data_IF_155855939677
#
_entry.id   IF_155855939677
#
_cell.length_a   1.000
_cell.length_b   1.000
_cell.length_c   1.000
_cell.angle_alpha   90.00
_cell.angle_beta   90.00
_cell.angle_gamma   90.00
#
_symmetry.space_group_name_H-M   'P 1'
#
loop_
_entity.id
_entity.type
_entity.pdbx_description
1 polymer ?
#
# COMPACT_ATOMS: atom_id res chain seq x y z
N UNK A 1 8.58 10.15 -13.34
CA UNK A 1 9.16 10.61 -11.67
C UNK A 1 7.60 11.47 -10.88
N UNK A 2 7.86 12.65 -11.36
CA UNK A 2 7.48 13.61 -9.96
C UNK A 2 6.13 13.39 -10.52
N UNK A 3 5.65 13.62 -11.55
CA UNK A 3 3.86 13.71 -12.17
C UNK A 3 3.31 12.39 -11.60
N UNK A 4 3.96 10.86 -11.28
CA UNK A 4 3.27 9.87 -10.76
C UNK A 4 3.01 10.12 -9.36
N UNK A 5 4.37 10.81 -8.78
CA UNK A 5 4.09 10.96 -7.26
C UNK A 5 2.84 11.97 -6.77
N UNK A 6 2.75 13.25 -7.45
CA UNK A 6 2.32 13.68 -7.53
C UNK A 6 0.72 13.55 -7.62
N UNK A 7 -0.02 12.64 -8.73
CA UNK A 7 -0.93 11.75 -8.82
C UNK A 7 -1.56 11.12 -8.13
N UNK A 8 -0.29 10.19 -7.36
CA UNK A 8 -0.58 9.36 -6.23
C UNK A 8 -0.73 10.31 -4.81
N UNK A 9 -0.07 11.48 -5.05
CA UNK A 9 -0.57 11.84 -3.25
C UNK A 9 -1.87 12.61 -3.49
N UNK A 10 -2.68 13.15 -5.05
CA UNK A 10 -3.52 13.86 -5.05
C UNK A 10 -4.90 12.53 -4.52
N UNK A 11 -4.23 11.52 -5.13
CA UNK A 11 -5.88 10.32 -5.03
C UNK A 11 -5.73 10.05 -3.67
N UNK A 12 -4.83 9.97 -2.90
CA UNK A 12 -4.13 9.66 -1.29
C UNK A 12 -5.10 10.49 -0.23
N UNK A 13 -4.65 12.30 -0.88
CA UNK A 13 -5.56 13.02 -0.14
C UNK A 13 -6.78 13.22 -0.04
N UNK A 14 -7.75 12.49 -1.41
CA UNK A 14 -8.96 12.65 -1.85
C UNK A 14 -9.78 11.35 -1.23
N UNK A 15 -8.92 10.49 -0.52
CA UNK A 15 -9.75 9.13 -0.29
C UNK A 15 -10.43 9.23 1.06
N UNK A 16 -9.69 10.06 2.41
CA UNK A 16 -10.19 9.67 3.83
C UNK A 16 -11.53 10.91 3.55
N UNK A 17 -11.79 11.71 2.75
CA UNK A 17 -12.62 12.62 2.63
C UNK A 17 -13.99 11.50 2.03
N UNK A 18 -13.47 10.97 1.19
CA UNK A 18 -14.63 9.95 0.43
C UNK A 18 -15.30 8.89 1.04
N UNK A 19 -13.90 8.26 2.12
CA UNK A 19 -14.25 7.50 3.05
C UNK A 19 -15.16 7.95 4.09
N UNK A 20 -14.96 9.23 4.80
CA UNK A 20 -15.98 9.75 5.54
C UNK A 20 -17.45 10.14 5.51
N UNK A 21 -17.48 10.27 4.19
CA UNK A 21 -18.72 10.33 3.29
C UNK A 21 -19.58 9.08 3.59
N UNK A 22 -18.78 7.94 2.87
CA UNK A 22 -19.18 6.35 2.94
C UNK A 22 -19.47 6.16 3.55
N UNK A 23 -18.85 6.26 5.09
CA UNK A 23 -18.97 5.26 6.13
C UNK A 23 -20.03 6.26 6.80
N UNK A 24 -20.41 7.10 6.69
CA UNK A 24 -21.85 7.56 7.28
C UNK A 24 -23.61 6.74 6.71
N UNK A 25 -23.34 5.89 5.58
CA UNK A 25 -24.61 5.04 5.18
C UNK A 25 -23.89 3.53 5.34
N UNK A 26 -21.95 3.18 5.19
CA UNK A 26 -22.10 1.83 4.83
C UNK A 26 -21.28 1.33 6.32
N UNK A 27 -21.50 -0.23 6.81
CA UNK A 27 -20.76 -0.31 8.00
C UNK A 27 -19.24 -0.82 7.67
N UNK A 28 -18.57 -0.64 8.38
CA UNK A 28 -16.88 -0.63 8.05
C UNK A 28 -16.73 -1.92 7.15
N UNK A 29 -16.95 -2.95 7.87
CA UNK A 29 -16.90 -4.65 6.73
C UNK A 29 -17.57 -3.95 5.38
N UNK A 30 -18.46 -3.85 4.86
CA UNK A 30 -19.46 -3.50 3.52
C UNK A 30 -17.97 -2.60 2.55
N UNK A 31 -18.01 -1.59 3.62
CA UNK A 31 -17.06 -0.61 2.64
C UNK A 31 -15.91 -1.12 2.39
N UNK A 32 -15.48 -2.30 3.15
CA UNK A 32 -13.79 -2.65 2.85
C UNK A 32 -14.33 -3.61 1.98
N UNK A 33 -15.51 -4.61 1.79
CA UNK A 33 -15.83 -5.27 0.71
C UNK A 33 -16.40 -4.78 -0.56
N UNK A 34 -16.90 -3.46 -0.77
CA UNK A 34 -17.10 -2.71 -1.60
C UNK A 34 -15.99 -2.39 -2.62
N UNK A 35 -15.20 -1.81 -1.66
CA UNK A 35 -13.55 -1.52 -2.22
C UNK A 35 -12.80 -2.47 -2.82
N UNK A 36 -12.68 -3.52 -1.83
CA UNK A 36 -11.88 -4.60 -2.53
C UNK A 36 -12.82 -4.88 -4.12
N UNK A 37 -13.85 -4.70 -4.10
CA UNK A 37 -14.51 -5.21 -5.35
C UNK A 37 -14.89 -4.31 -6.42
N UNK A 38 -14.17 -2.87 -6.21
CA UNK A 38 -13.73 -2.17 -7.15
C UNK A 38 -12.27 -2.69 -7.42
N UNK A 39 -11.36 -2.65 -6.93
CA UNK A 39 -10.45 -2.82 -6.94
C UNK A 39 -10.16 -3.99 -7.95
N UNK A 40 -10.77 -5.30 -7.93
CA UNK A 40 -10.95 -6.12 -8.76
C UNK A 40 -11.74 -6.01 -10.06
N UNK A 41 -12.55 -5.12 -9.84
CA UNK A 41 -13.09 -5.18 -10.95
C UNK A 41 -12.55 -3.88 -12.34
N UNK A 42 -11.40 -3.36 -11.45
CA UNK A 42 -10.56 -2.33 -12.27
C UNK A 42 -9.81 -3.06 -12.81
N UNK A 43 -8.93 -3.98 -11.95
CA UNK A 43 -7.72 -5.00 -12.56
C UNK A 43 -8.22 -5.90 -13.24
N UNK A 44 -9.57 -6.29 -13.46
CA UNK A 44 -9.86 -7.46 -14.38
C UNK A 44 -10.22 -6.52 -15.87
N UNK A 45 -10.84 -5.19 -15.51
CA UNK A 45 -11.01 -4.49 -16.67
C UNK A 45 -9.96 -4.18 -17.07
N UNK A 46 -8.84 -3.99 -16.37
CA UNK A 46 -7.15 -3.67 -17.11
C UNK A 46 -6.65 -4.50 -17.89
N UNK A 47 -6.89 -6.14 -17.42
CA UNK A 47 -6.29 -7.17 -17.83
C UNK A 47 -7.59 -7.42 -18.99
N UNK A 48 -8.84 -7.15 -19.17
CA UNK A 48 -9.37 -7.33 -20.28
C UNK A 48 -8.74 -6.64 -21.61
N UNK A 49 -8.54 -5.10 -21.08
CA UNK A 49 -8.68 -4.61 -22.01
C UNK A 49 -7.30 -4.41 -22.77
N UNK A 50 -6.12 -5.23 -21.65
CA UNK A 50 -5.07 -5.16 -22.59
C UNK A 50 -4.93 -6.39 -23.55
N UNK A 51 -5.52 -7.76 -23.23
CA UNK A 51 -5.98 -8.79 -23.68
C UNK A 51 -6.64 -8.56 -25.08
N UNK A 52 -7.52 -7.55 -25.04
CA UNK A 52 -8.30 -7.36 -26.39
C UNK A 52 -7.67 -6.24 -27.48
N UNK A 53 -6.61 -5.39 -26.55
CA UNK A 53 -5.88 -4.58 -27.79
C UNK A 53 -5.00 -4.73 -28.04
N UNK A 54 -4.22 -5.53 -27.19
CA UNK A 54 -2.42 -6.19 -27.23
C UNK A 54 -2.53 -7.55 -26.86
N UNK A 55 -3.13 -8.50 -28.09
CA UNK A 55 -3.58 -9.75 -27.56
C UNK A 55 -1.69 -10.75 -27.49
N UNK A 56 -1.05 -9.94 -28.63
CA UNK A 56 0.59 -10.65 -28.65
C UNK A 56 1.12 -10.00 -27.40
N UNK A 57 1.28 -9.34 -26.98
CA UNK A 57 1.85 -8.53 -25.85
C UNK A 57 1.29 -8.88 -24.62
N UNK A 58 0.37 -9.07 -24.71
CA UNK A 58 -0.79 -9.75 -23.53
C UNK A 58 -0.13 -11.00 -23.10
N UNK A 59 -0.15 -12.21 -24.31
CA UNK A 59 0.44 -13.67 -24.44
C UNK A 59 1.87 -13.77 -24.10
N UNK A 60 2.39 -12.63 -24.45
CA UNK A 60 4.06 -12.93 -24.44
C UNK A 60 4.30 -12.44 -22.85
N UNK A 61 3.54 -10.89 -22.09
CA UNK A 61 4.08 -10.81 -20.62
C UNK A 61 3.39 -11.93 -19.61
N UNK A 62 2.74 -12.62 -20.34
CA UNK A 62 1.98 -13.42 -19.31
C UNK A 62 2.83 -14.67 -19.82
N UNK A 63 2.94 -15.38 -20.83
CA UNK A 63 4.36 -15.98 -20.68
C UNK A 63 5.80 -16.01 -19.87
N UNK A 64 5.99 -14.72 -20.27
CA UNK A 64 7.32 -14.53 -19.76
C UNK A 64 7.52 -14.56 -17.79
N UNK A 65 6.07 -14.03 -17.75
CA UNK A 65 5.47 -13.94 -15.72
C UNK A 65 5.53 -15.34 -15.39
N UNK A 66 5.21 -16.41 -15.80
CA UNK A 66 5.11 -17.70 -15.88
C UNK A 66 6.22 -17.96 -15.78
N UNK A 67 6.87 -18.25 -16.72
CA UNK A 67 8.15 -18.29 -16.96
C UNK A 67 9.50 -17.67 -16.10
N UNK A 68 9.27 -16.41 -15.42
CA UNK A 68 9.68 -16.50 -13.72
C UNK A 68 9.02 -16.74 -12.84
N UNK A 69 7.81 -16.54 -12.52
CA UNK A 69 7.21 -17.03 -11.29
C UNK A 69 7.92 -18.75 -11.28
N UNK A 70 8.25 -19.63 -12.12
CA UNK A 70 8.54 -21.02 -12.63
C UNK A 70 9.89 -20.92 -11.97
N UNK A 71 11.05 -19.73 -11.91
CA UNK A 71 12.49 -19.66 -11.87
C UNK A 71 12.14 -19.37 -10.18
N UNK A 72 11.09 -18.92 -9.43
CA UNK A 72 11.20 -18.57 -8.00
C UNK A 72 12.06 -19.46 -6.82
N UNK A 73 12.87 -19.11 -6.44
CA UNK A 73 13.24 -20.37 -5.12
C UNK A 73 11.96 -20.78 -4.21
N UNK A 74 12.51 -21.91 -3.45
CA UNK A 74 11.11 -21.74 -2.26
C UNK A 74 11.53 -20.49 -1.37
N UNK A 75 12.50 -20.14 -0.41
CA UNK A 75 12.77 -19.10 0.14
C UNK A 75 11.74 -17.75 -0.49
N UNK A 76 12.04 -17.47 -1.86
CA UNK A 76 11.32 -16.56 -2.63
C UNK A 76 9.89 -16.71 -2.39
N UNK A 77 9.33 -17.78 -2.71
CA UNK A 77 7.96 -17.94 -2.84
C UNK A 77 7.04 -18.00 -1.24
N UNK A 78 8.35 -18.55 -0.26
CA UNK A 78 7.76 -18.15 1.14
C UNK A 78 7.76 -16.75 1.37
N UNK A 79 8.61 -15.98 0.80
CA UNK A 79 8.76 -14.70 1.43
C UNK A 79 7.71 -13.88 0.61
N UNK A 80 6.92 -14.16 -0.41
CA UNK A 80 5.65 -13.75 -1.21
C UNK A 80 4.26 -13.94 -0.50
N UNK A 81 4.29 -15.69 -0.08
CA UNK A 81 2.99 -16.05 1.10
C UNK A 81 3.17 -15.12 1.80
N UNK A 82 4.12 -15.22 2.83
CA UNK A 82 4.36 -14.18 3.91
C UNK A 82 3.85 -12.91 4.11
N UNK A 83 4.03 -12.01 2.63
CA UNK A 83 3.72 -10.82 2.60
C UNK A 83 2.47 -10.38 2.49
N UNK A 84 1.96 -11.80 1.29
CA UNK A 84 0.57 -11.46 1.43
C UNK A 84 -0.30 -11.55 2.59
N UNK A 85 -0.15 -12.63 3.22
CA UNK A 85 -0.83 -12.57 4.82
C UNK A 85 -0.81 -11.67 5.37
N UNK A 86 0.74 -11.46 5.98
CA UNK A 86 0.82 -9.89 6.87
C UNK A 86 -0.12 -8.77 6.00
N UNK A 87 0.06 -8.25 4.64
CA UNK A 87 -0.51 -7.57 3.95
C UNK A 87 -2.02 -7.64 4.34
N UNK A 88 -2.94 -8.86 4.98
CA UNK A 88 -4.33 -9.02 4.93
C UNK A 88 -4.52 -8.88 6.43
N UNK A 89 -3.71 -9.37 7.13
CA UNK A 89 -3.92 -9.37 8.30
C UNK A 89 -3.89 -8.02 8.95
N UNK A 90 -2.60 -7.09 8.40
CA UNK A 90 -2.51 -5.55 8.71
C UNK A 90 -3.97 -4.76 8.41
N UNK A 91 -4.53 -5.22 7.38
CA UNK A 91 -5.10 -4.67 6.73
C UNK A 91 -7.03 -4.95 7.82
N UNK A 92 -6.97 -5.77 7.96
CA UNK A 92 -8.31 -6.03 9.26
C UNK A 92 -7.41 -5.41 10.42
N UNK A 93 -6.66 -5.21 10.99
CA UNK A 93 -6.24 -4.52 12.40
C UNK A 93 -6.03 -2.94 11.95
N UNK A 94 -5.93 -2.40 11.01
CA UNK A 94 -5.91 -1.25 10.95
C UNK A 94 -7.35 -0.43 10.77
N UNK A 95 -8.31 -1.94 10.39
CA UNK A 95 -9.66 -1.10 10.19
C UNK A 95 -10.15 -1.14 11.18
N UNK A 96 -10.09 -2.34 12.54
CA UNK A 96 -10.84 -2.40 13.58
C UNK A 96 -10.22 -1.46 14.48
N UNK A 97 -8.39 -1.18 14.33
CA UNK A 97 -7.94 -0.02 15.18
C UNK A 97 -9.18 1.51 14.98
N UNK A 98 -9.48 1.99 13.16
CA UNK A 98 -9.75 2.83 13.08
C UNK A 98 -11.17 2.91 14.06
N UNK A 99 -11.66 1.81 14.30
CA UNK A 99 -12.94 2.04 14.89
C UNK A 99 -13.07 2.43 16.57
N UNK A 100 -12.03 1.87 17.21
CA UNK A 100 -11.76 1.59 18.62
C UNK A 100 -10.96 2.18 19.70
N UNK A 101 -10.06 3.34 18.63
CA UNK A 101 -8.76 3.66 19.09
C UNK A 101 -8.64 5.45 19.33
N UNK A 102 -7.55 6.14 20.07
CA UNK A 102 -7.64 7.53 19.66
C UNK A 102 -6.74 7.73 18.38
N UNK A 103 -7.14 8.56 17.60
CA UNK A 103 -6.63 9.13 16.50
C UNK A 103 -4.75 9.18 16.62
N UNK A 104 -4.51 10.09 17.67
CA UNK A 104 -2.79 9.65 17.79
C UNK A 104 -2.34 8.63 17.86
N UNK A 105 -2.87 7.43 18.69
CA UNK A 105 -2.41 5.94 18.24
C UNK A 105 -2.68 5.34 17.63
N UNK A 106 -3.50 5.45 16.89
CA UNK A 106 -3.57 5.17 15.31
C UNK A 106 -2.35 5.57 13.92
N UNK A 107 -2.52 7.10 14.28
CA UNK A 107 -1.43 7.69 13.47
C UNK A 107 -0.12 7.53 13.47
N UNK A 108 0.48 7.19 14.59
CA UNK A 108 1.82 6.76 15.31
C UNK A 108 1.78 5.64 15.11
N UNK A 109 0.94 4.11 15.27
CA UNK A 109 0.89 2.99 14.55
C UNK A 109 1.04 2.89 13.33
N UNK A 110 0.54 3.36 12.14
CA UNK A 110 0.20 3.13 11.13
C UNK A 110 1.00 3.80 10.13
N UNK A 111 1.52 5.30 10.39
CA UNK A 111 2.42 6.68 9.95
C UNK A 111 3.82 6.34 10.18
N UNK A 112 4.30 6.43 11.61
CA UNK A 112 5.16 6.81 12.34
C UNK A 112 5.62 5.28 12.28
N UNK A 113 5.73 4.46 13.01
CA UNK A 113 6.08 3.39 13.40
C UNK A 113 6.95 2.37 11.93
N UNK A 114 5.81 2.39 10.91
CA UNK A 114 6.26 1.48 9.82
C UNK A 114 7.29 2.32 9.32
N UNK A 115 7.59 4.01 9.04
CA UNK A 115 8.53 4.38 8.44
C UNK A 115 10.14 4.07 9.30
N UNK A 116 9.92 4.38 10.50
CA UNK A 116 11.21 4.10 11.63
C UNK A 116 11.49 2.50 11.43
N UNK A 117 10.37 1.95 11.04
CA UNK A 117 11.28 0.06 10.78
C UNK A 117 11.40 -0.05 9.76
N UNK A 118 11.26 0.65 8.70
CA UNK A 118 11.73 0.86 7.36
C UNK A 118 12.82 1.48 7.42
N UNK A 119 13.42 2.64 7.78
CA UNK A 119 14.99 3.12 8.12
C UNK A 119 15.49 2.45 8.60
N UNK A 120 15.05 1.46 9.85
CA UNK A 120 15.89 0.62 10.67
C UNK A 120 16.43 -0.78 9.82
N UNK A 121 15.32 -1.09 9.24
CA UNK A 121 15.55 -2.28 8.57
C UNK A 121 15.95 -1.59 7.26
N UNK A 122 15.91 -1.30 6.44
CA UNK A 122 17.16 -0.92 5.70
C UNK A 122 18.89 -0.69 6.11
N UNK A 123 18.85 0.20 7.62
CA UNK A 123 20.16 -0.01 7.51
C UNK A 123 20.54 -1.02 7.89
N UNK A 124 19.93 -1.73 8.47
CA UNK A 124 20.04 -3.20 9.43
C UNK A 124 20.24 -4.10 8.30
N UNK A 125 19.12 -4.50 7.47
CA UNK A 125 19.29 -5.79 6.30
C UNK A 125 20.41 -5.25 5.11
N UNK A 126 20.05 -3.87 4.17
CA UNK A 126 20.34 -3.70 3.06
C UNK A 126 21.59 -3.10 3.26
N UNK A 127 22.20 -2.97 4.57
CA UNK A 127 23.34 -2.43 5.38
C UNK A 127 23.24 -1.02 4.35
N UNK A 128 22.08 0.31 4.26
CA UNK A 128 22.34 1.31 3.50
C UNK A 128 22.26 2.76 4.43
N UNK A 129 23.52 3.47 4.29
CA UNK A 129 23.96 4.53 4.94
C UNK A 129 23.14 5.92 4.54
N UNK A 130 22.08 6.37 6.03
CA UNK A 130 21.54 7.46 5.58
C UNK A 130 22.50 8.71 6.04
N UNK A 131 22.68 9.52 5.48
CA UNK A 131 23.22 10.64 5.86
C UNK A 131 22.32 11.56 6.84
N UNK A 132 22.76 12.22 7.69
CA UNK A 132 22.32 13.18 8.73
C UNK A 132 21.15 14.31 7.88
N UNK A 133 21.21 14.78 7.14
CA UNK A 133 20.33 14.87 6.15
C UNK A 133 18.98 14.51 5.47
N UNK A 134 19.40 12.73 4.94
CA UNK A 134 18.01 12.30 4.92
C UNK A 134 17.46 12.01 6.12
N UNK A 135 17.86 11.87 7.30
CA UNK A 135 17.22 11.13 8.51
C UNK A 135 16.36 13.00 8.79
N UNK A 136 17.04 14.03 8.96
CA UNK A 136 16.69 15.68 9.57
C UNK A 136 15.58 15.33 8.55
N UNK A 137 15.01 15.08 7.02
CA UNK A 137 14.17 15.03 6.11
C UNK A 137 13.09 14.01 6.33
N UNK A 138 13.61 12.81 6.79
CA UNK A 138 12.63 11.96 7.34
C UNK A 138 11.61 12.63 8.66
N UNK A 139 12.28 12.98 8.95
CA UNK A 139 11.74 13.26 10.72
C UNK A 139 10.61 14.61 10.42
N UNK A 140 10.80 15.83 9.15
CA UNK A 140 10.41 16.33 8.77
C UNK A 140 9.26 15.92 8.19
N UNK A 141 9.31 15.31 7.33
CA UNK A 141 8.05 14.11 6.65
C UNK A 141 7.08 13.59 7.85
N UNK A 142 7.35 13.32 9.08
CA UNK A 142 6.73 12.39 10.11
C UNK A 142 6.27 13.72 10.34
N UNK A 143 6.66 14.88 10.60
CA UNK A 143 6.02 16.16 11.46
C UNK A 143 4.95 16.38 10.85
N UNK A 144 5.45 17.20 9.01
CA UNK A 144 4.18 17.40 8.33
C UNK A 144 2.48 16.53 8.03
N UNK A 145 2.88 15.38 8.28
CA UNK A 145 1.74 14.12 8.67
C UNK A 145 1.04 14.57 9.38
N UNK A 146 2.07 14.58 10.71
CA UNK A 146 1.39 14.86 12.23
C UNK A 146 0.07 16.13 11.85
N UNK A 147 1.26 16.92 11.44
CA UNK A 147 0.16 18.60 11.94
C UNK A 147 -0.62 18.60 10.87
N UNK A 148 -0.50 17.93 9.41
CA UNK A 148 -2.13 17.76 8.57
C UNK A 148 -3.22 17.45 9.44
N UNK A 149 -2.79 16.07 10.39
CA UNK A 149 -3.84 15.73 11.21
C UNK A 149 -4.11 15.92 12.73
N UNK A 150 -3.79 16.94 13.26
CA UNK A 150 -3.86 17.32 14.49
C UNK A 150 -4.57 18.79 14.28
#
# INVERSE_FOLDING_TARGET
MYGYLFGFSFLKSVIPYITEHVLTTLESVEFMFISYLLDFVLIFGMLVYICLTDHMAFFKRANDTVGRMKKLTHTQWLSVFLISIFGIASTFMIFEMNTKYNPLIIFILTKVIPVVLIVVGSALVLNESFSLNRIVGIAFAIASIYLLKA
#
